data_IF_330254382684
#
_entry.id   IF_330254382684
#
_cell.length_a   1.000
_cell.length_b   1.000
_cell.length_c   1.000
_cell.angle_alpha   90.00
_cell.angle_beta   90.00
_cell.angle_gamma   90.00
#
_symmetry.space_group_name_H-M   'P 1'
#
loop_
_entity.id
_entity.type
_entity.pdbx_description
1 polymer ?
#
# COMPACT_ATOMS: atom_id res chain seq x y z
N UNK A 1 -5.44 4.20 -14.89
CA UNK A 1 -6.35 2.94 -15.10
C UNK A 1 -7.37 3.46 -13.82
N UNK A 2 -8.66 3.73 -14.12
CA UNK A 2 -9.33 3.74 -12.94
C UNK A 2 -9.84 2.50 -12.05
N UNK A 3 -9.49 2.95 -11.02
CA UNK A 3 -9.68 1.34 -9.92
C UNK A 3 -11.50 1.45 -9.66
N UNK A 4 -11.89 0.32 -8.93
CA UNK A 4 -12.75 -0.28 -8.31
C UNK A 4 -13.47 -0.51 -9.64
N UNK A 5 -15.41 -0.76 -9.61
CA UNK A 5 -16.50 -1.41 -10.78
C UNK A 5 -15.74 -0.85 -11.93
N UNK A 6 -16.65 -1.55 -12.78
CA UNK A 6 -16.49 -1.19 -14.33
C UNK A 6 -17.76 -1.69 -15.00
N UNK A 7 -18.75 -0.72 -15.48
CA UNK A 7 -19.87 -1.45 -16.61
C UNK A 7 -19.56 -2.07 -17.30
N UNK A 8 -20.18 -3.68 -17.94
CA UNK A 8 -19.62 -4.30 -18.55
C UNK A 8 -20.09 -3.89 -20.18
N UNK A 9 -20.80 -2.99 -20.38
CA UNK A 9 -21.19 -2.60 -21.82
C UNK A 9 -20.38 -0.99 -21.93
N UNK A 10 -19.77 -0.94 -21.03
CA UNK A 10 -18.94 0.58 -21.49
C UNK A 10 -17.27 -0.11 -21.70
N UNK A 11 -17.18 -1.36 -21.33
CA UNK A 11 -16.08 -1.99 -21.75
C UNK A 11 -15.47 -1.68 -23.27
N UNK A 12 -14.40 -1.20 -23.95
CA UNK A 12 -13.67 -1.11 -25.13
C UNK A 12 -13.69 -3.09 -25.54
N UNK A 13 -14.09 -3.22 -26.86
CA UNK A 13 -14.48 -4.26 -27.56
C UNK A 13 -13.02 -4.56 -28.32
N UNK A 14 -12.11 -6.03 -28.73
CA UNK A 14 -11.25 -6.06 -29.53
C UNK A 14 -12.34 -6.80 -30.48
N UNK A 15 -11.26 -7.20 -31.59
CA UNK A 15 -11.85 -7.61 -32.71
C UNK A 15 -13.19 -9.21 -32.65
N UNK A 16 -12.94 -10.11 -31.76
CA UNK A 16 -14.37 -10.77 -31.40
C UNK A 16 -15.15 -10.66 -30.93
N UNK A 17 -15.29 -9.24 -30.68
CA UNK A 17 -16.61 -8.72 -29.95
C UNK A 17 -16.67 -8.65 -28.57
N UNK A 18 -15.74 -9.26 -27.85
CA UNK A 18 -15.34 -9.31 -26.46
C UNK A 18 -15.04 -8.10 -25.95
N UNK A 19 -15.36 -7.95 -24.32
CA UNK A 19 -14.54 -6.73 -23.85
C UNK A 19 -12.68 -7.62 -23.44
N UNK A 20 -11.99 -5.92 -23.64
CA UNK A 20 -10.65 -5.96 -23.62
C UNK A 20 -10.38 -6.32 -22.02
N UNK A 21 -9.37 -6.46 -21.56
CA UNK A 21 -8.78 -6.51 -20.36
C UNK A 21 -8.58 -5.24 -20.06
N UNK A 22 -8.82 -5.22 -18.47
CA UNK A 22 -8.83 -3.86 -17.92
C UNK A 22 -6.90 -3.65 -17.55
N UNK A 23 -6.41 -4.66 -17.77
CA UNK A 23 -5.00 -4.56 -17.23
C UNK A 23 -4.00 -4.48 -18.54
N UNK A 24 -4.27 -5.87 -19.39
CA UNK A 24 -3.61 -5.82 -20.12
C UNK A 24 -3.52 -5.74 -21.76
N UNK A 25 -5.47 -5.12 -21.94
CA UNK A 25 -5.98 -4.82 -23.26
C UNK A 25 -5.58 -6.45 -24.19
N UNK A 26 -5.70 -7.68 -23.95
CA UNK A 26 -6.35 -8.71 -24.28
C UNK A 26 -7.78 -9.15 -24.03
N UNK A 27 -8.25 -9.33 -25.67
CA UNK A 27 -9.72 -9.74 -24.96
C UNK A 27 -9.36 -10.97 -23.80
N UNK A 28 -10.86 -10.67 -23.02
CA UNK A 28 -11.77 -11.72 -22.34
C UNK A 28 -12.12 -12.77 -22.60
N UNK A 29 -11.27 -13.79 -22.24
CA UNK A 29 -11.79 -15.45 -22.55
C UNK A 29 -13.09 -15.47 -22.25
N UNK A 30 -13.77 -16.43 -22.74
CA UNK A 30 -15.39 -17.19 -22.30
C UNK A 30 -15.21 -16.92 -20.79
N UNK A 31 -16.75 -16.69 -20.16
CA UNK A 31 -17.14 -16.77 -18.75
C UNK A 31 -16.27 -16.02 -18.00
N UNK A 32 -15.15 -15.02 -18.28
CA UNK A 32 -14.44 -13.99 -18.08
C UNK A 32 -15.73 -12.90 -18.08
N UNK A 33 -15.70 -11.48 -17.52
CA UNK A 33 -15.99 -10.34 -18.23
C UNK A 33 -15.21 -9.31 -18.73
N UNK A 34 -14.09 -8.74 -17.37
CA UNK A 34 -13.51 -7.82 -17.01
C UNK A 34 -11.99 -7.69 -17.11
N UNK A 35 -11.59 -8.55 -16.88
CA UNK A 35 -9.93 -9.45 -17.01
C UNK A 35 -9.99 -10.75 -17.60
N UNK A 36 -8.80 -11.08 -18.53
CA UNK A 36 -8.42 -12.01 -18.96
C UNK A 36 -7.82 -13.06 -17.90
N UNK A 37 -7.41 -12.46 -16.41
CA UNK A 37 -6.36 -13.91 -16.16
C UNK A 37 -6.86 -13.03 -14.53
N UNK A 38 -6.75 -14.00 -13.58
CA UNK A 38 -6.26 -13.72 -12.27
C UNK A 38 -5.09 -12.90 -11.87
N UNK A 39 -4.05 -13.09 -12.05
CA UNK A 39 -3.19 -12.39 -12.47
C UNK A 39 -3.30 -10.81 -12.84
N UNK A 40 -3.88 -10.77 -14.06
CA UNK A 40 -4.56 -9.72 -14.27
C UNK A 40 -5.58 -8.89 -13.36
N UNK A 41 -6.20 -9.53 -12.42
CA UNK A 41 -7.07 -8.81 -11.84
C UNK A 41 -5.79 -8.65 -10.38
N UNK A 42 -5.14 -9.36 -10.08
CA UNK A 42 -3.84 -9.13 -9.01
C UNK A 42 -3.11 -7.71 -9.17
N UNK A 43 -2.99 -7.32 -10.27
CA UNK A 43 -1.54 -6.37 -10.95
C UNK A 43 -2.88 -5.16 -10.99
N UNK A 44 -3.69 -5.17 -11.81
CA UNK A 44 -4.49 -4.11 -11.73
C UNK A 44 -5.15 -3.55 -9.68
N UNK A 45 -5.13 -4.92 -9.13
CA UNK A 45 -5.74 -4.45 -7.85
C UNK A 45 -4.59 -3.78 -6.71
N UNK A 46 -3.66 -4.18 -7.29
CA UNK A 46 -2.54 -3.52 -6.83
C UNK A 46 -2.29 -2.13 -6.47
N UNK A 47 -2.70 -1.66 -8.08
CA UNK A 47 -1.91 -0.46 -8.37
C UNK A 47 -3.58 0.68 -8.30
N UNK A 48 -4.79 -0.03 -7.94
CA UNK A 48 -5.76 0.92 -8.47
C UNK A 48 -6.84 0.93 -6.28
N UNK A 49 -6.62 -0.21 -5.92
CA UNK A 49 -6.90 -0.61 -4.68
C UNK A 49 -5.97 -0.43 -3.28
N UNK A 50 -5.76 0.18 -2.51
CA UNK A 50 -4.52 0.98 -1.46
C UNK A 50 -4.58 0.18 -0.27
N UNK A 51 -6.08 -0.79 -0.28
CA UNK A 51 -6.64 -1.88 0.97
C UNK A 51 -6.02 -2.97 0.18
N UNK A 52 -6.28 -3.54 -0.87
CA UNK A 52 -5.58 -4.94 -1.42
C UNK A 52 -3.82 -4.33 -1.52
N UNK A 53 -3.57 -3.71 -1.55
CA UNK A 53 -1.99 -3.03 -1.86
C UNK A 53 -1.50 -3.07 -0.15
N UNK A 54 -2.20 -3.02 0.73
CA UNK A 54 -1.68 -3.58 1.79
C UNK A 54 -2.12 -4.52 2.71
N UNK A 55 -3.00 -5.34 2.34
CA UNK A 55 -3.00 -6.68 2.48
C UNK A 55 -1.95 -7.66 1.55
N UNK A 56 -1.54 -6.96 0.90
CA UNK A 56 -0.36 -8.08 0.26
C UNK A 56 1.14 -7.53 -0.01
N UNK A 57 1.30 -6.24 1.02
CA UNK A 57 2.51 -5.86 2.12
C UNK A 57 2.36 -6.90 2.93
N UNK A 58 1.07 -6.99 4.34
CA UNK A 58 0.94 -7.28 5.29
C UNK A 58 1.40 -8.86 5.18
N UNK A 59 0.51 -9.61 3.98
CA UNK A 59 0.48 -10.93 3.67
C UNK A 59 2.24 -11.26 4.04
N UNK A 60 3.24 -10.56 3.03
CA UNK A 60 4.53 -10.54 2.96
C UNK A 60 5.39 -10.41 3.91
N UNK A 61 5.09 -9.06 4.60
CA UNK A 61 5.76 -8.67 5.78
C UNK A 61 5.39 -8.94 7.16
N UNK A 62 4.67 -9.96 7.45
CA UNK A 62 3.93 -10.06 8.48
C UNK A 62 3.54 -8.04 9.61
N UNK A 63 3.77 -7.21 8.66
CA UNK A 63 3.69 -6.04 9.52
C UNK A 63 5.31 -5.88 10.70
N UNK A 64 6.28 -6.61 10.04
CA UNK A 64 7.66 -6.18 10.49
C UNK A 64 8.19 -5.11 9.92
N UNK A 65 8.83 -3.46 10.58
CA UNK A 65 9.44 -2.87 10.00
C UNK A 65 10.45 -3.17 9.35
N UNK A 66 10.44 -2.77 7.82
CA UNK A 66 11.94 -3.28 7.03
C UNK A 66 13.08 -2.43 7.47
N UNK A 67 13.07 -1.56 8.43
CA UNK A 67 14.29 -0.52 8.85
C UNK A 67 14.51 -1.03 10.30
N UNK A 68 13.93 -1.05 11.18
CA UNK A 68 14.69 -1.27 12.68
C UNK A 68 14.25 -2.58 12.78
N UNK A 69 13.44 -4.06 12.48
CA UNK A 69 12.50 -4.93 12.62
C UNK A 69 11.27 -5.46 13.60
N UNK A 70 11.27 -3.90 14.26
CA UNK A 70 10.15 -3.71 15.52
C UNK A 70 9.17 -4.82 14.55
N UNK A 71 8.25 -5.59 15.10
CA UNK A 71 6.97 -6.58 15.19
C UNK A 71 6.16 -4.97 15.36
N UNK A 72 5.39 -4.54 14.41
CA UNK A 72 4.46 -3.68 15.08
C UNK A 72 2.54 -3.91 15.27
N UNK A 73 2.63 -5.34 15.09
CA UNK A 73 1.31 -6.21 15.22
C UNK A 73 1.54 -6.50 16.70
N UNK A 74 2.53 -7.20 17.16
CA UNK A 74 2.61 -7.56 18.68
C UNK A 74 3.21 -5.92 19.13
N UNK A 75 3.77 -5.00 18.85
CA UNK A 75 3.40 -3.38 19.36
C UNK A 75 2.14 -3.48 19.13
N UNK A 76 1.68 -3.01 18.80
CA UNK A 76 -0.13 -3.02 18.29
C UNK A 76 -0.88 -3.24 19.95
N UNK A 77 -0.86 -5.00 19.71
CA UNK A 77 -1.95 -6.22 20.86
C UNK A 77 -0.88 -4.98 22.53
N UNK A 78 0.11 -4.91 22.49
CA UNK A 78 0.65 -4.64 23.59
C UNK A 78 0.03 -3.24 24.24
N UNK A 79 0.23 -2.31 23.11
CA UNK A 79 -0.38 -0.96 23.37
C UNK A 79 -2.11 -1.12 23.64
N UNK A 80 -2.86 -2.25 22.73
CA UNK A 80 -4.25 -2.43 23.53
C UNK A 80 -4.28 -2.59 24.50
N UNK A 81 -4.02 -3.74 25.14
CA UNK A 81 -3.81 -4.23 26.25
C UNK A 81 -3.14 -3.22 27.85
N UNK A 82 -2.58 -2.09 27.23
CA UNK A 82 -1.73 -1.86 28.27
C UNK A 82 -2.71 -0.90 28.84
N UNK A 83 -2.58 -0.52 29.92
CA UNK A 83 -2.75 0.87 31.23
C UNK A 83 -1.93 1.89 31.81
N UNK A 84 -3.08 2.36 32.63
CA UNK A 84 -2.29 3.47 33.23
C UNK A 84 -0.65 4.18 32.80
N UNK A 85 0.20 4.63 33.37
CA UNK A 85 0.93 5.03 33.13
C UNK A 85 1.81 4.40 31.86
N UNK A 86 1.79 2.80 31.88
CA UNK A 86 2.82 2.35 30.66
C UNK A 86 1.80 2.67 29.07
N UNK A 87 0.81 2.83 29.49
CA UNK A 87 0.00 2.72 28.00
C UNK A 87 0.33 4.01 27.86
N UNK A 88 0.23 5.21 28.54
CA UNK A 88 0.66 6.41 27.98
C UNK A 88 2.05 7.25 27.29
N UNK A 89 3.10 5.82 27.88
CA UNK A 89 4.36 5.91 27.27
C UNK A 89 4.73 5.42 26.26
N UNK A 90 3.85 3.97 25.90
CA UNK A 90 3.76 3.62 24.74
C UNK A 90 3.08 4.13 23.62
N UNK A 91 1.81 5.45 24.04
CA UNK A 91 1.16 6.14 23.24
C UNK A 91 2.48 7.40 22.94
N UNK A 92 3.26 8.09 23.63
CA UNK A 92 3.94 8.92 23.42
C UNK A 92 5.14 8.70 22.65
N UNK A 93 5.66 7.01 23.06
CA UNK A 93 6.68 6.60 21.88
C UNK A 93 6.07 5.98 20.44
N UNK A 94 5.07 5.75 20.25
CA UNK A 94 4.39 6.10 18.63
C UNK A 94 3.70 6.93 18.20
N UNK A 95 3.96 8.03 19.12
CA UNK A 95 3.26 9.69 18.82
C UNK A 95 2.04 9.65 18.89
N UNK A 96 1.65 9.04 19.29
CA UNK A 96 -0.29 9.17 19.37
C UNK A 96 -1.03 9.94 20.53
N UNK A 97 -1.84 10.27 20.59
CA UNK A 97 -2.30 10.81 21.68
C UNK A 97 -3.90 9.68 22.11
N UNK A 98 -3.75 9.02 20.96
CA UNK A 98 -4.98 7.96 21.12
C UNK A 98 -4.94 6.63 20.34
N UNK A 99 -5.27 5.92 20.80
CA UNK A 99 -5.57 4.65 19.31
C UNK A 99 -6.45 5.15 18.27
N UNK A 100 -6.31 5.62 17.17
CA UNK A 100 -7.02 6.33 15.97
C UNK A 100 -6.95 5.07 15.34
N UNK A 101 -5.83 4.04 14.84
CA UNK A 101 -5.33 3.11 13.58
C UNK A 101 -5.54 1.85 14.20
N UNK A 102 -6.24 1.43 13.06
CA UNK A 102 -6.02 -0.21 13.58
C UNK A 102 -4.71 -0.88 13.19
N UNK A 103 -3.34 0.08 13.00
CA UNK A 103 -1.68 -0.48 12.82
C UNK A 103 -1.14 0.73 13.02
N UNK A 104 0.05 -0.29 14.00
CA UNK A 104 1.38 0.70 14.09
C UNK A 104 2.43 0.92 13.18
N UNK A 105 2.14 0.36 11.51
CA UNK A 105 3.25 0.15 10.71
C UNK A 105 2.16 0.56 9.19
N UNK A 106 2.79 1.31 7.96
CA UNK A 106 2.23 1.86 6.94
C UNK A 106 2.72 1.19 5.79
N UNK A 107 2.48 0.71 4.78
CA UNK A 107 3.12 0.79 3.77
C UNK A 107 3.76 1.88 2.92
N UNK A 108 5.47 1.47 2.79
CA UNK A 108 6.14 2.47 2.26
C UNK A 108 7.22 2.54 0.97
N UNK A 109 6.78 3.43 -0.15
CA UNK A 109 7.81 3.19 -1.39
C UNK A 109 8.91 2.90 -0.68
N UNK A 110 9.95 2.22 -1.32
CA UNK A 110 11.38 2.14 -1.16
C UNK A 110 12.09 2.86 -2.11
N UNK A 111 11.68 3.22 -3.29
CA UNK A 111 11.91 4.58 -3.90
C UNK A 111 10.84 5.46 -4.09
N UNK A 112 10.63 6.68 -3.09
CA UNK A 112 9.53 7.49 -3.56
C UNK A 112 8.93 7.89 -4.99
N UNK A 113 7.98 7.70 -5.29
CA UNK A 113 7.67 8.36 -6.93
C UNK A 113 7.99 9.43 -7.56
N UNK A 114 7.90 10.78 -6.29
CA UNK A 114 8.18 11.90 -6.95
C UNK A 114 10.24 11.56 -7.71
N UNK A 115 10.92 10.87 -6.57
CA UNK A 115 12.12 10.36 -7.44
C UNK A 115 12.09 8.99 -8.64
N UNK A 116 11.44 8.84 -8.56
CA UNK A 116 10.85 7.89 -10.10
C UNK A 116 10.46 6.30 -9.79
N UNK A 117 10.69 5.87 -8.31
CA UNK A 117 9.99 4.72 -7.75
C UNK A 117 8.25 4.30 -8.42
N UNK A 118 8.63 3.50 -9.39
CA UNK A 118 6.97 3.19 -9.46
C UNK A 118 6.05 3.12 -8.22
N UNK A 119 4.68 3.77 -8.04
CA UNK A 119 3.62 3.53 -7.51
C UNK A 119 2.86 2.04 -7.39
N UNK A 120 3.65 1.08 -8.12
CA UNK A 120 2.46 0.51 -8.53
C UNK A 120 3.04 -1.22 -8.46
N UNK A 121 3.76 -1.54 -7.81
CA UNK A 121 4.75 -3.28 -7.66
C UNK A 121 4.84 -3.17 -6.38
N UNK A 122 4.30 -4.15 -5.88
CA UNK A 122 4.91 -4.53 -4.75
C UNK A 122 6.43 -5.19 -4.00
N UNK A 123 7.03 -4.92 -4.96
CA UNK A 123 8.65 -5.02 -4.66
C UNK A 123 9.34 -3.51 -4.80
N UNK A 124 8.56 -2.63 -5.00
CA UNK A 124 8.85 -1.18 -4.51
C UNK A 124 8.42 -0.67 -2.87
N UNK A 125 7.47 -1.85 -2.67
CA UNK A 125 6.69 -1.26 -1.21
C UNK A 125 7.42 -2.33 -0.50
N UNK A 126 7.76 -1.28 0.92
CA UNK A 126 8.52 -2.29 1.88
C UNK A 126 7.17 -1.62 3.34
N UNK A 127 6.80 -2.53 3.99
CA UNK A 127 6.16 -2.07 5.61
C UNK A 127 7.12 -1.25 6.89
N UNK A 128 7.01 -0.27 7.15
CA UNK A 128 7.51 0.27 7.67
C UNK A 128 6.61 0.73 9.36
N UNK A 129 7.32 0.72 10.54
CA UNK A 129 6.58 1.69 11.89
C UNK A 129 6.07 2.71 11.65
N UNK A 130 5.39 3.36 12.37
CA UNK A 130 5.07 4.49 12.34
C UNK A 130 6.31 5.72 12.70
N UNK A 131 6.85 5.32 13.55
CA UNK A 131 8.37 5.97 13.71
C UNK A 131 9.28 5.84 12.69
N UNK A 132 9.70 5.09 12.00
CA UNK A 132 10.18 4.66 10.59
C UNK A 132 9.80 5.58 9.47
N UNK A 133 8.68 5.44 9.40
CA UNK A 133 7.86 6.02 8.10
C UNK A 133 7.73 7.42 8.09
N UNK A 134 7.75 8.23 9.20
CA UNK A 134 7.61 9.54 9.74
C UNK A 134 8.76 9.95 9.74
N UNK A 135 9.86 9.52 9.75
CA UNK A 135 11.60 9.43 9.54
C UNK A 135 11.85 9.89 7.90
N UNK A 136 11.47 8.45 7.56
CA UNK A 136 11.11 8.69 5.55
C UNK A 136 11.07 9.50 5.02
N UNK A 137 9.42 9.92 5.29
CA UNK A 137 8.98 11.06 5.06
C UNK A 137 9.74 12.48 5.19
N UNK A 138 9.87 12.53 6.27
CA UNK A 138 10.68 14.27 6.85
C UNK A 138 12.04 14.31 5.82
N UNK A 139 12.88 12.93 5.85
CA UNK A 139 14.22 12.86 4.86
C UNK A 139 13.52 13.41 3.59
N UNK A 140 12.92 12.61 3.03
CA UNK A 140 12.35 12.69 1.55
C UNK A 140 11.53 14.36 1.38
N UNK A 141 11.33 15.11 2.64
CA UNK A 141 10.80 16.46 2.09
C UNK A 141 12.04 17.43 2.48
N UNK A 142 12.99 17.06 2.98
CA UNK A 142 14.12 17.69 2.99
C UNK A 142 15.27 17.57 1.82
N UNK A 143 14.70 16.29 1.18
CA UNK A 143 15.80 15.97 -0.09
C UNK A 143 14.66 16.87 -1.66
N UNK A 144 13.68 17.10 -1.54
CA UNK A 144 12.52 17.67 -2.29
C UNK A 144 12.91 19.29 -2.54
N UNK A 145 13.16 19.54 -1.10
CA UNK A 145 13.28 21.32 -0.47
C UNK A 145 14.67 21.84 -1.47
N UNK A 146 15.85 21.27 -1.20
CA UNK A 146 17.23 20.90 -1.86
C UNK A 146 17.15 21.39 -3.05
N UNK A 147 16.18 19.98 -3.26
CA UNK A 147 16.63 20.14 -4.97
C UNK A 147 15.54 21.05 -5.58
N UNK A 148 14.66 21.85 -4.94
CA UNK A 148 13.88 23.07 -5.76
C UNK A 148 14.35 24.05 -5.48
N UNK A 149 15.45 24.07 -4.94
CA UNK A 149 16.56 25.28 -4.46
C UNK A 149 17.32 25.91 -5.02
N UNK A 150 18.11 24.53 -6.26
CA UNK A 150 19.24 24.63 -6.96
C UNK A 150 18.97 24.77 -8.68
#
# INVERSE_FOLDING_TARGET
>A
MPGGFADRAALEKGQNGRALCRWCNLEVPARRFTFCSDWCVHEWRLRTDPGYLREQVFARDKGVCAICRVDCRAAYFDLKRARGTHRQKLLARWGLKRISRKTLWDADHIVPVVEGGGECDLENIRSLCLICHRRQTSELRVRLAAAQSG
#
